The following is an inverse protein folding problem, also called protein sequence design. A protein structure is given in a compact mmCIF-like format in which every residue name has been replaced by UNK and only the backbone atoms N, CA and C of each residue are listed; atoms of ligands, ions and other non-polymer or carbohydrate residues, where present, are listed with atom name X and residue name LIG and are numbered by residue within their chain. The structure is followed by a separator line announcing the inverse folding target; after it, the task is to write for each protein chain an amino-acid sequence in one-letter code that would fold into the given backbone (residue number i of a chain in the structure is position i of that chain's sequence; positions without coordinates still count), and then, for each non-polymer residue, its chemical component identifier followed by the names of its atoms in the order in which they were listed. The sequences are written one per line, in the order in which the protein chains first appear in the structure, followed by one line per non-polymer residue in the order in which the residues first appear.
data_IF_279057916659
#
_entry.id   IF_279057916659
#
_cell.length_a   1.000
_cell.length_b   1.000
_cell.length_c   1.000
_cell.angle_alpha   90.00
_cell.angle_beta   90.00
_cell.angle_gamma   90.00
#
_symmetry.space_group_name_H-M   'P 1'
#
loop_
_entity.id
_entity.type
_entity.pdbx_description
1 polymer ?
#
# COMPACT_ATOMS: atom_id res chain seq x y z
N UNK A 1 -21.62 12.91 3.93
CA UNK A 1 -21.84 12.88 2.45
C UNK A 1 -20.46 12.21 1.78
N UNK A 2 -20.22 11.20 1.78
CA UNK A 2 -18.70 10.95 1.38
C UNK A 2 -18.70 11.01 -0.04
N UNK A 3 -17.43 12.45 -0.30
CA UNK A 3 -17.37 12.52 -1.89
C UNK A 3 -16.47 11.16 -2.21
N UNK A 4 -16.84 10.83 -3.09
CA UNK A 4 -15.85 9.76 -3.79
C UNK A 4 -15.13 10.70 -4.56
N UNK A 5 -13.99 11.12 -4.20
CA UNK A 5 -12.48 11.34 -4.81
C UNK A 5 -11.87 10.55 -5.66
N UNK A 6 -12.20 10.45 -7.66
CA UNK A 6 -11.89 10.18 -8.28
C UNK A 6 -10.47 9.51 -8.51
N UNK A 7 -9.51 9.70 -7.48
CA UNK A 7 -8.20 10.03 -7.78
C UNK A 7 -7.40 8.62 -6.48
N UNK A 8 -8.48 7.99 -6.00
CA UNK A 8 -7.96 6.60 -4.64
C UNK A 8 -8.70 5.39 -5.55
N UNK A 9 -7.71 4.79 -6.32
CA UNK A 9 -8.17 3.30 -6.46
C UNK A 9 -7.43 2.64 -5.01
N UNK A 10 -9.04 2.20 -4.38
CA UNK A 10 -8.99 1.24 -3.44
C UNK A 10 -8.50 -0.69 -4.16
N UNK A 11 -7.36 -0.87 -4.23
CA UNK A 11 -7.38 -2.09 -4.41
C UNK A 11 -6.80 -3.25 -3.53
N UNK A 12 -7.55 -4.05 -2.74
CA UNK A 12 -7.22 -5.21 -2.35
C UNK A 12 -6.90 -6.40 -2.97
N UNK A 13 -5.77 -6.80 -3.19
CA UNK A 13 -4.92 -7.88 -3.32
C UNK A 13 -4.88 -8.91 -2.43
N UNK A 14 -5.89 -9.69 -2.22
CA UNK A 14 -6.00 -11.18 -1.62
C UNK A 14 -5.32 -12.22 -2.01
N UNK A 15 -3.85 -12.20 -2.73
CA UNK A 15 -2.95 -13.05 -3.34
C UNK A 15 -2.29 -13.95 -2.12
N UNK A 16 -3.13 -14.54 -1.64
CA UNK A 16 -2.50 -15.59 -0.66
C UNK A 16 -1.43 -16.41 -1.15
N UNK A 17 -0.33 -17.24 -1.53
CA UNK A 17 0.57 -17.67 -1.85
C UNK A 17 1.88 -17.77 -1.32
N UNK A 18 3.12 -18.59 -0.99
CA UNK A 18 4.28 -18.65 -0.23
C UNK A 18 4.86 -18.12 -1.34
N UNK A 19 5.56 -16.93 -1.23
CA UNK A 19 6.32 -16.01 -2.32
C UNK A 19 7.24 -14.86 -2.04
N UNK A 20 8.27 -14.11 -2.05
CA UNK A 20 8.42 -12.50 -1.97
C UNK A 20 7.15 -12.03 -2.32
N UNK A 21 7.00 -10.97 -1.37
CA UNK A 21 6.03 -9.75 -1.33
C UNK A 21 6.30 -9.05 -2.99
N UNK A 22 7.44 -9.24 -3.28
CA UNK A 22 8.07 -7.99 -3.99
C UNK A 22 7.85 -8.97 -5.61
N UNK A 23 7.18 -9.94 -5.53
CA UNK A 23 7.23 -10.98 -6.62
C UNK A 23 5.51 -10.31 -7.16
N UNK A 24 4.32 -10.45 -5.84
CA UNK A 24 3.60 -10.01 -5.65
C UNK A 24 2.80 -8.61 -6.28
N UNK A 25 3.91 -7.57 -5.73
CA UNK A 25 3.68 -6.01 -6.19
C UNK A 25 4.43 -6.05 -7.54
N UNK A 26 5.19 -6.41 -8.38
CA UNK A 26 5.39 -6.66 -9.17
C UNK A 26 4.41 -7.33 -10.27
N UNK A 27 3.89 -8.20 -10.09
CA UNK A 27 2.14 -8.84 -10.35
C UNK A 27 1.67 -7.63 -10.67
N UNK A 28 1.02 -7.28 -9.23
CA UNK A 28 -0.22 -6.09 -9.24
C UNK A 28 0.33 -5.06 -10.15
N UNK A 29 1.76 -4.33 -10.10
CA UNK A 29 1.90 -3.77 -11.01
C UNK A 29 1.23 -3.41 -12.39
N UNK A 30 1.76 -5.05 -13.13
CA UNK A 30 1.14 -5.20 -14.56
C UNK A 30 -0.11 -5.53 -14.53
N UNK A 31 -0.75 -5.78 -13.88
CA UNK A 31 -1.93 -6.11 -13.74
C UNK A 31 -2.86 -5.05 -13.75
N UNK A 32 -2.19 -3.56 -12.82
CA UNK A 32 -3.22 -2.77 -12.43
C UNK A 32 -2.91 -1.61 -13.11
N UNK A 33 -1.83 -1.38 -13.77
CA UNK A 33 -1.12 -0.32 -14.39
C UNK A 33 -0.78 0.53 -13.11
N UNK A 34 -0.93 0.82 -12.02
CA UNK A 34 -0.98 1.57 -10.61
C UNK A 34 0.45 1.41 -10.68
N UNK A 35 1.05 3.24 -10.54
CA UNK A 35 2.23 3.51 -10.48
C UNK A 35 2.85 2.82 -8.72
N UNK A 36 4.11 2.42 -8.39
CA UNK A 36 4.30 2.02 -7.31
C UNK A 36 4.32 3.47 -5.95
N UNK A 37 4.71 4.09 -6.46
CA UNK A 37 4.48 5.76 -5.99
C UNK A 37 2.78 6.09 -5.75
N UNK A 38 2.19 5.40 -6.34
CA UNK A 38 0.38 5.51 -6.14
C UNK A 38 -0.07 4.36 -4.87
N UNK A 39 1.16 3.47 -4.55
CA UNK A 39 0.14 2.49 -3.74
C UNK A 39 0.48 2.91 -2.28
N UNK A 40 -0.33 2.25 -1.39
CA UNK A 40 -0.18 2.31 -0.19
C UNK A 40 -0.33 0.94 0.62
N UNK A 41 0.66 0.22 1.44
CA UNK A 41 1.57 -1.10 1.86
C UNK A 41 1.25 -0.94 3.24
N UNK A 42 0.64 -1.69 4.03
CA UNK A 42 0.91 -2.00 5.62
C UNK A 42 0.62 -3.80 5.89
N UNK A 43 2.00 -3.81 6.73
CA UNK A 43 2.26 -4.93 7.36
C UNK A 43 3.04 -4.87 7.93
N UNK A 44 2.89 -6.53 9.62
CA UNK A 44 3.62 -6.39 10.62
C UNK A 44 4.89 -6.96 10.40
N UNK A 45 5.86 -7.69 9.16
CA UNK A 45 6.82 -7.90 8.98
C UNK A 45 7.48 -6.56 8.78
N UNK A 46 8.67 -6.08 9.20
CA UNK A 46 9.37 -5.19 9.08
C UNK A 46 10.65 -5.46 7.96
N UNK A 47 10.77 -7.00 7.25
CA UNK A 47 11.59 -7.48 6.37
C UNK A 47 10.53 -6.68 4.72
N UNK A 48 9.41 -7.21 4.84
CA UNK A 48 8.41 -6.87 3.93
C UNK A 48 8.18 -5.18 3.87
N UNK A 49 8.36 -4.51 4.43
CA UNK A 49 8.21 -2.94 4.72
C UNK A 49 9.38 -2.50 4.36
N UNK A 50 10.63 -2.56 4.55
CA UNK A 50 12.09 -2.52 4.31
C UNK A 50 12.04 -3.12 2.40
N UNK A 51 11.57 -4.35 1.92
CA UNK A 51 12.10 -4.99 0.28
C UNK A 51 10.64 -4.17 -0.47
N UNK A 52 9.65 -4.06 0.16
CA UNK A 52 8.27 -3.15 -0.69
C UNK A 52 8.90 -1.94 -0.66
N UNK A 53 9.74 -0.94 0.07
CA UNK A 53 9.49 0.46 0.21
C UNK A 53 10.79 0.74 -0.99
N UNK A 54 11.68 0.06 -1.31
CA UNK A 54 12.90 -0.01 -2.28
C UNK A 54 11.66 0.16 -4.07
N UNK A 55 10.78 -0.55 -4.06
CA UNK A 55 9.84 -0.42 -4.99
C UNK A 55 9.45 1.22 -5.30
N UNK A 56 9.26 2.18 -4.23
CA UNK A 56 8.66 3.02 -4.16
C UNK A 56 7.10 3.20 -3.62
N UNK A 57 6.96 2.04 -2.62
CA UNK A 57 5.37 1.97 -2.26
C UNK A 57 5.95 2.65 -1.00
N UNK A 58 4.37 3.78 -0.46
CA UNK A 58 4.64 3.94 1.06
C UNK A 58 3.91 2.82 1.83
N UNK A 59 4.91 2.55 2.32
CA UNK A 59 4.84 1.42 3.68
C UNK A 59 4.56 1.60 4.59
N UNK A 60 4.08 0.96 5.57
CA UNK A 60 3.63 1.23 7.51
C UNK A 60 3.51 -0.15 7.86
N UNK A 61 4.35 -0.03 8.92
CA UNK A 61 4.67 -1.34 9.70
C UNK A 61 3.53 -1.37 11.02
N UNK A 62 2.58 -2.34 11.17
CA UNK A 62 1.65 -2.17 11.83
C UNK A 62 1.92 -3.26 12.51
N UNK A 63 2.15 -3.46 14.27
CA UNK A 63 2.22 -4.49 14.97
C UNK A 63 0.87 -4.70 15.53
N UNK A 64 -0.07 -4.42 15.87
CA UNK A 64 -1.40 -4.08 16.26
C UNK A 64 -2.48 -4.41 15.22
N UNK A 65 -2.48 -4.60 14.17
CA UNK A 65 -3.32 -4.55 12.70
C UNK A 65 -3.67 -3.19 12.67
N UNK A 66 -4.68 -2.84 11.72
CA UNK A 66 -4.76 -1.64 10.89
C UNK A 66 -5.97 -1.31 11.98
N UNK A 67 -6.09 -0.30 12.68
CA UNK A 67 -6.97 0.63 12.57
C UNK A 67 -7.31 2.17 11.82
N UNK A 68 -8.53 2.38 12.27
CA UNK A 68 -9.55 3.66 11.61
C UNK A 68 -8.05 4.81 11.39
N UNK A 69 -8.13 5.16 12.55
CA UNK A 69 -7.17 6.15 12.67
C UNK A 69 -5.77 6.04 12.28
N UNK A 70 -4.93 5.03 12.02
CA UNK A 70 -3.67 4.81 11.30
C UNK A 70 -4.56 5.05 9.97
N UNK A 71 -5.38 4.08 9.56
CA UNK A 71 -5.56 4.15 7.65
C UNK A 71 -5.95 5.69 7.64
N UNK A 72 -6.58 6.50 8.13
CA UNK A 72 -6.69 7.83 8.20
C UNK A 72 -5.34 8.83 7.80
N UNK A 73 -5.04 8.68 8.93
CA UNK A 73 -3.62 9.03 8.97
C UNK A 73 -2.33 8.32 7.73
N UNK A 74 -1.95 7.56 7.79
CA UNK A 74 -1.55 6.86 6.02
C UNK A 74 -1.89 7.84 4.82
N UNK A 75 -3.36 7.74 4.69
CA UNK A 75 -4.37 8.15 3.60
C UNK A 75 -3.99 9.85 3.48
N UNK A 76 -4.07 10.49 4.54
CA UNK A 76 -2.99 11.74 4.94
C UNK A 76 -1.90 11.99 4.79
N UNK A 77 -0.92 11.58 4.96
CA UNK A 77 0.64 11.70 4.38
C UNK A 77 0.80 10.98 3.02
N UNK A 78 0.07 9.78 2.64
CA UNK A 78 -0.04 9.85 1.24
C UNK A 78 -0.66 11.06 -0.01
N UNK A 79 -1.54 11.20 0.56
CA UNK A 79 -1.57 12.67 0.06
C UNK A 79 -1.23 14.06 -0.24
N UNK A 80 -0.20 13.91 1.05
CA UNK A 80 0.88 15.61 1.49
C UNK A 80 2.24 14.87 -0.03
N UNK A 81 2.54 13.51 -0.13
CA UNK A 81 4.34 13.56 -0.56
C UNK A 81 3.65 13.00 -2.11
N UNK A 82 2.77 12.90 -2.49
CA UNK A 82 2.02 13.07 -3.60
C UNK A 82 2.46 15.14 -4.45
N UNK A 83 2.14 15.56 -3.73
CA UNK A 83 2.45 17.60 -3.85
C UNK A 83 3.84 17.97 -4.76
#
# INVERSE_FOLDING_TARGET
MIRESPEIKLACASRIYPGSKVAHFKKFHELSGIMYKDMVFFDDETRNIHEISQLGVHCHLVNDGITLSLLENALNKFQHSRK
#
